data_IF_710502992138
#
_entry.id   IF_710502992138
#
_cell.length_a   1.000
_cell.length_b   1.000
_cell.length_c   1.000
_cell.angle_alpha   90.00
_cell.angle_beta   90.00
_cell.angle_gamma   90.00
#
_symmetry.space_group_name_H-M   'P 1'
#
loop_
_entity.id
_entity.type
_entity.pdbx_description
1 polymer ?
#
# COMPACT_ATOMS: atom_id res chain seq x y z
N UNK A 1 -10.11 -2.08 -2.41
CA UNK A 1 -9.14 -1.56 -1.30
C UNK A 1 -7.91 -0.98 -1.71
N UNK A 2 -7.02 -1.34 -0.92
CA UNK A 2 -5.56 -0.70 -1.54
C UNK A 2 -4.81 -1.48 -2.91
N UNK A 3 -5.24 -2.05 -3.30
CA UNK A 3 -5.07 -2.73 -4.40
C UNK A 3 -5.79 -1.45 -5.36
N UNK A 4 -7.24 -1.15 -5.53
CA UNK A 4 -7.91 -0.74 -6.03
C UNK A 4 -7.26 0.60 -6.37
N UNK A 5 -6.90 1.24 -4.99
CA UNK A 5 -5.81 2.49 -5.04
C UNK A 5 -4.85 2.29 -5.91
N UNK A 6 -3.92 1.40 -5.79
CA UNK A 6 -2.70 1.14 -6.26
C UNK A 6 -3.02 0.98 -7.78
N UNK A 7 -3.80 0.19 -8.16
CA UNK A 7 -4.23 0.43 -10.01
C UNK A 7 -4.80 1.81 -10.29
N UNK A 8 -5.34 2.36 -9.66
CA UNK A 8 -5.81 4.06 -9.47
C UNK A 8 -4.64 4.69 -9.78
N UNK A 9 -3.80 4.58 -8.84
CA UNK A 9 -2.48 5.02 -9.31
C UNK A 9 -2.08 4.94 -10.26
N UNK A 10 -1.47 4.11 -10.67
CA UNK A 10 -0.84 3.61 -12.08
C UNK A 10 -1.54 3.60 -13.42
N UNK A 11 -2.54 3.59 -13.24
CA UNK A 11 -3.73 4.19 -14.44
C UNK A 11 -3.23 5.91 -14.64
N UNK A 12 -3.32 6.77 -13.72
CA UNK A 12 -3.36 8.01 -13.70
C UNK A 12 -2.31 8.31 -14.37
N UNK A 13 -1.14 7.94 -13.64
CA UNK A 13 0.64 8.11 -14.35
C UNK A 13 0.77 7.56 -15.35
N UNK A 14 0.22 6.78 -16.18
CA UNK A 14 0.16 6.14 -17.55
C UNK A 14 -0.28 7.46 -18.23
N UNK A 15 -1.82 7.55 -17.39
CA UNK A 15 -2.64 8.27 -18.67
C UNK A 15 -2.47 10.04 -18.73
N UNK A 16 -1.83 10.23 -17.82
CA UNK A 16 -1.37 11.57 -18.08
C UNK A 16 -0.73 12.41 -18.80
N UNK A 17 0.14 11.68 -19.39
CA UNK A 17 1.28 12.23 -20.50
C UNK A 17 0.84 11.46 -21.73
N UNK A 18 -0.41 10.87 -22.00
CA UNK A 18 -0.65 9.96 -23.25
C UNK A 18 -1.65 11.04 -23.84
N UNK A 19 -1.94 11.15 -25.41
CA UNK A 19 -2.73 11.72 -26.08
C UNK A 19 -3.87 10.67 -26.55
N UNK A 20 -3.42 9.32 -26.24
CA UNK A 20 -4.12 8.15 -26.83
C UNK A 20 -5.14 8.06 -26.32
N UNK A 21 -6.89 8.72 -26.78
CA UNK A 21 -8.49 8.55 -26.42
C UNK A 21 -8.67 7.23 -25.50
N UNK A 22 -7.64 6.25 -25.70
CA UNK A 22 -7.77 4.54 -25.29
C UNK A 22 -7.03 4.50 -24.13
N UNK A 23 -6.20 5.40 -23.95
CA UNK A 23 -5.28 5.62 -22.77
C UNK A 23 -5.58 4.64 -21.63
N UNK A 24 -6.80 5.01 -21.13
CA UNK A 24 -7.57 4.18 -20.00
C UNK A 24 -7.76 3.15 -19.58
N UNK A 25 -8.39 2.88 -20.89
CA UNK A 25 -8.13 1.49 -21.18
C UNK A 25 -7.24 -0.06 -21.24
N UNK A 26 -6.36 0.33 -22.07
CA UNK A 26 -5.05 -0.28 -22.52
C UNK A 26 -3.93 0.30 -20.76
N UNK A 27 -3.75 1.53 -19.78
CA UNK A 27 -3.50 0.85 -18.75
C UNK A 27 -3.86 0.09 -17.94
N UNK A 28 -5.53 0.34 -17.86
CA UNK A 28 -6.01 -0.93 -16.73
C UNK A 28 -5.90 -2.63 -17.61
N UNK A 29 -6.14 -2.56 -18.75
CA UNK A 29 -5.72 -3.91 -19.15
C UNK A 29 -4.76 -4.65 -18.99
N UNK A 30 -3.12 -3.68 -19.21
CA UNK A 30 -1.85 -4.07 -19.00
C UNK A 30 -1.58 -4.38 -17.23
N UNK A 31 -2.53 -3.23 -16.41
CA UNK A 31 -2.42 -3.96 -14.87
C UNK A 31 -3.18 -5.57 -14.67
N UNK A 32 -4.38 -5.52 -15.28
CA UNK A 32 -5.71 -6.96 -15.06
C UNK A 32 -3.99 -7.80 -16.01
N UNK A 33 -3.44 -7.86 -16.70
CA UNK A 33 -2.55 -8.98 -16.99
C UNK A 33 -1.39 -9.58 -16.33
N UNK A 34 -1.28 -8.66 -15.25
CA UNK A 34 -0.35 -9.14 -14.26
C UNK A 34 -0.49 -9.87 -13.31
N UNK A 35 0.38 -10.68 -13.05
CA UNK A 35 -0.51 -11.74 -12.06
C UNK A 35 0.78 -11.36 -11.05
N UNK A 36 0.04 -11.47 -9.46
CA UNK A 36 0.42 -11.48 -8.31
C UNK A 36 0.65 -9.67 -7.97
N UNK A 37 0.38 -9.74 -6.75
CA UNK A 37 0.91 -8.23 -6.15
C UNK A 37 1.88 -7.53 -6.20
N UNK A 38 3.19 -8.37 -6.02
CA UNK A 38 4.04 -7.46 -5.72
C UNK A 38 5.04 -7.03 -7.35
N UNK A 39 4.67 -7.75 -8.55
CA UNK A 39 4.79 -7.86 -9.77
C UNK A 39 3.61 -6.15 -10.47
N UNK A 40 2.74 -6.28 -9.71
CA UNK A 40 1.92 -4.75 -9.77
C UNK A 40 2.19 -3.56 -8.77
N UNK A 41 3.00 -3.85 -7.65
CA UNK A 41 3.70 -3.28 -7.06
C UNK A 41 4.74 -2.33 -7.81
N UNK A 42 5.71 -2.89 -8.08
CA UNK A 42 6.77 -2.29 -8.92
C UNK A 42 6.40 -1.79 -10.05
N UNK A 43 5.32 -2.41 -10.83
CA UNK A 43 4.69 -1.35 -12.34
C UNK A 43 4.71 0.01 -11.55
N UNK A 44 3.46 0.16 -10.18
CA UNK A 44 2.87 1.51 -9.63
C UNK A 44 4.28 1.80 -8.88
N UNK A 45 5.52 1.50 -8.73
CA UNK A 45 6.72 2.13 -8.60
C UNK A 45 7.41 2.62 -9.27
N UNK A 46 7.72 2.23 -10.30
CA UNK A 46 8.12 2.22 -12.11
C UNK A 46 7.83 3.47 -12.89
N UNK A 47 6.05 3.31 -12.69
CA UNK A 47 5.15 4.56 -13.01
C UNK A 47 5.61 6.27 -12.40
N UNK A 48 5.19 6.03 -11.34
CA UNK A 48 5.16 6.93 -10.00
C UNK A 48 6.41 7.71 -10.14
N UNK A 49 8.05 6.92 -10.31
CA UNK A 49 9.29 7.04 -10.44
C UNK A 49 9.33 7.65 -11.47
N UNK A 50 8.79 7.36 -12.43
CA UNK A 50 8.86 7.96 -14.21
C UNK A 50 8.10 9.11 -14.16
N UNK A 51 7.13 9.82 -13.57
CA UNK A 51 6.50 10.87 -13.90
C UNK A 51 6.78 11.54 -12.85
N UNK A 52 6.27 11.41 -11.39
CA UNK A 52 6.54 12.29 -10.16
C UNK A 52 8.80 12.76 -10.15
N UNK A 53 8.37 14.33 -9.90
CA UNK A 53 9.89 14.78 -9.77
C UNK A 53 10.36 15.44 -8.76
N UNK A 54 9.39 15.62 -8.11
CA UNK A 54 9.21 16.36 -6.69
C UNK A 54 9.93 15.16 -5.60
N UNK A 55 11.07 15.77 -5.01
CA UNK A 55 11.95 14.78 -4.15
C UNK A 55 10.82 14.11 -2.74
N UNK A 56 9.98 15.18 -2.29
CA UNK A 56 9.42 14.95 -0.87
C UNK A 56 8.42 14.28 -1.25
N UNK A 57 7.66 14.39 -2.33
CA UNK A 57 6.60 13.24 -2.88
C UNK A 57 7.29 11.69 -2.77
N UNK A 58 8.53 11.77 -3.49
CA UNK A 58 9.26 10.64 -4.13
C UNK A 58 9.33 10.03 -2.81
N UNK A 59 9.57 10.23 -1.50
CA UNK A 59 9.80 10.01 -0.22
C UNK A 59 9.28 9.60 0.91
N UNK A 60 7.98 10.20 -0.17
CA UNK A 60 6.46 9.50 1.07
C UNK A 60 6.15 8.28 0.39
N UNK A 61 6.47 8.52 -1.37
CA UNK A 61 6.19 7.32 -1.92
C UNK A 61 7.03 5.76 -1.73
N UNK A 62 8.29 6.12 -1.01
CA UNK A 62 8.84 5.13 -0.66
C UNK A 62 8.60 4.65 0.43
N UNK A 63 8.19 5.82 1.42
CA UNK A 63 7.49 5.18 3.31
C UNK A 63 6.39 4.31 3.26
N UNK A 64 5.10 4.79 1.83
CA UNK A 64 4.08 4.25 1.97
C UNK A 64 4.48 2.79 0.88
N UNK A 65 5.31 2.30 0.12
CA UNK A 65 5.98 1.21 -0.96
C UNK A 65 6.36 0.27 0.22
N UNK A 66 7.28 0.88 1.21
CA UNK A 66 7.51 -0.03 2.34
C UNK A 66 6.69 -0.35 3.17
N UNK A 67 5.22 0.20 3.31
CA UNK A 67 4.73 -0.25 4.28
C UNK A 67 3.67 -1.12 3.67
N UNK A 68 3.62 -0.57 2.31
CA UNK A 68 2.83 -1.62 1.71
C UNK A 68 3.10 -3.26 1.63
N UNK A 69 4.46 -3.23 1.00
CA UNK A 69 4.92 -4.70 1.08
C UNK A 69 4.93 -5.39 2.70
N UNK A 70 5.66 -4.24 3.88
CA UNK A 70 4.54 -5.14 5.01
C UNK A 70 3.79 -5.70 5.07
N UNK A 71 2.62 -4.81 4.66
CA UNK A 71 1.26 -5.27 4.86
C UNK A 71 0.86 -6.40 3.88
N UNK A 72 1.06 -6.71 2.92
CA UNK A 72 0.97 -7.31 1.84
C UNK A 72 1.41 -8.79 2.98
N UNK A 73 3.04 -8.74 3.54
CA UNK A 73 2.96 -9.87 4.16
C UNK A 73 1.93 -10.47 5.20
N UNK A 74 1.25 -9.53 5.81
CA UNK A 74 0.34 -9.69 6.92
C UNK A 74 -0.75 -10.35 6.49
N UNK A 75 -1.17 -9.78 5.17
CA UNK A 75 -2.38 -10.25 4.33
C UNK A 75 -2.32 -11.91 3.77
N UNK A 76 -1.03 -11.52 3.52
CA UNK A 76 -0.65 -13.61 2.98
C UNK A 76 -0.51 -14.48 4.18
N UNK A 77 -0.13 -13.96 5.04
CA UNK A 77 -0.24 -14.90 6.50
C UNK A 77 -1.81 -15.29 6.72
N UNK A 78 -2.47 -14.48 6.81
CA UNK A 78 -3.61 -14.66 6.95
C UNK A 78 -4.76 -15.14 6.22
N UNK A 79 -4.33 -15.09 4.81
CA UNK A 79 -5.38 -15.82 3.74
C UNK A 79 -4.80 -17.04 3.99
N UNK A 80 -3.56 -17.39 4.05
CA UNK A 80 -2.94 -18.39 3.61
C UNK A 80 -3.15 -19.90 5.07
N UNK A 81 -3.89 -18.71 6.37
CA UNK A 81 -4.02 -19.64 7.32
C UNK A 81 -5.25 -20.74 7.46
N UNK A 82 -5.15 -21.09 8.34
CA UNK A 82 -6.52 -22.52 8.54
C UNK A 82 -7.14 -21.92 9.43
N UNK A 83 -8.31 -21.73 9.18
CA UNK A 83 -9.32 -21.46 11.09
C UNK A 83 -9.71 -23.06 11.42
N UNK A 84 -9.03 -22.99 12.89
CA UNK A 84 -8.90 -23.76 13.92
C UNK A 84 -9.98 -23.27 15.05
N UNK A 85 -10.66 -23.81 15.52
CA UNK A 85 -11.12 -23.66 16.85
C UNK A 85 -10.71 -24.55 17.89
N UNK A 86 -9.73 -24.36 18.90
CA UNK A 86 -8.82 -24.53 20.58
C UNK A 86 -10.47 -24.72 21.64
N UNK A 87 -10.70 -25.51 22.18
CA UNK A 87 -10.73 -25.88 23.18
C UNK A 87 -12.59 -25.43 22.93
N UNK A 88 -12.81 -25.33 22.05
CA UNK A 88 -14.59 -25.16 21.98
C UNK A 88 -14.65 -23.32 21.92
N UNK A 89 -13.40 -22.58 22.91
CA UNK A 89 -13.76 -20.91 23.18
C UNK A 89 -13.12 -20.46 22.44
N UNK A 90 -12.39 -20.07 21.05
CA UNK A 90 -11.59 -18.99 20.66
C UNK A 90 -11.79 -19.91 19.13
N UNK A 91 -11.80 -19.28 18.10
CA UNK A 91 -11.42 -19.46 17.01
C UNK A 91 -9.80 -19.05 16.64
N UNK A 92 -9.15 -19.23 16.01
CA UNK A 92 -8.12 -18.76 15.46
C UNK A 92 -7.34 -19.35 14.21
N UNK A 93 -6.78 -18.13 13.74
CA UNK A 93 -5.79 -18.63 12.06
C UNK A 93 -4.48 -19.09 12.62
N UNK A 94 -4.23 -20.28 12.09
CA UNK A 94 -3.28 -21.21 12.47
C UNK A 94 -2.27 -21.21 10.96
N UNK A 95 -1.25 -21.02 11.20
CA UNK A 95 -0.49 -21.01 9.86
C UNK A 95 -0.18 -22.62 9.27
N UNK A 96 0.02 -22.45 7.82
CA UNK A 96 -0.58 -23.91 7.24
C UNK A 96 0.77 -23.93 6.66
N UNK A 97 1.20 -25.33 6.19
CA UNK A 97 2.25 -25.63 5.34
C UNK A 97 3.85 -25.22 6.45
N UNK A 98 4.71 -25.07 5.11
CA UNK A 98 6.09 -24.31 5.93
C UNK A 98 5.76 -23.63 6.66
N UNK A 99 4.68 -22.56 6.56
CA UNK A 99 4.59 -21.52 7.61
C UNK A 99 4.47 -21.75 9.13
N UNK A 100 4.01 -22.89 9.52
CA UNK A 100 3.89 -23.61 10.62
C UNK A 100 5.04 -23.64 11.09
N UNK A 101 5.92 -23.97 10.56
CA UNK A 101 7.66 -23.74 11.56
C UNK A 101 8.22 -22.33 11.64
N UNK A 102 7.30 -21.56 11.13
CA UNK A 102 8.18 -19.96 11.35
C UNK A 102 7.37 -19.02 12.42
N UNK A 103 6.04 -19.98 12.81
CA UNK A 103 5.10 -18.54 13.57
C UNK A 103 4.85 -19.61 15.09
N UNK A 104 5.10 -19.10 15.99
CA UNK A 104 5.10 -19.22 17.26
C UNK A 104 3.66 -19.05 17.56
N UNK A 105 2.58 -18.49 17.44
CA UNK A 105 1.72 -18.17 17.83
C UNK A 105 0.06 -17.86 16.58
N UNK A 106 -0.82 -18.31 16.82
CA UNK A 106 -2.18 -18.02 16.01
C UNK A 106 -2.71 -16.57 15.85
N UNK A 107 -3.08 -16.38 14.95
CA UNK A 107 -3.85 -14.82 15.10
C UNK A 107 -4.97 -14.99 15.92
N UNK A 108 -5.71 -14.51 16.63
CA UNK A 108 -6.73 -14.50 16.97
C UNK A 108 -7.45 -13.49 16.58
N UNK A 109 -8.69 -13.17 17.03
CA UNK A 109 -9.76 -12.40 16.29
C UNK A 109 -9.69 -10.96 16.93
N UNK A 110 -8.50 -10.63 17.67
CA UNK A 110 -8.15 -9.48 18.51
C UNK A 110 -6.64 -8.69 16.81
N UNK A 111 -6.45 -9.47 17.13
CA UNK A 111 -4.97 -9.86 16.40
C UNK A 111 -5.54 -9.60 14.52
N UNK A 112 -6.79 -10.04 14.19
CA UNK A 112 -6.71 -9.30 13.10
C UNK A 112 -7.94 -8.30 12.94
N UNK A 113 -8.82 -8.19 13.76
CA UNK A 113 -8.89 -6.80 13.85
C UNK A 113 -8.55 -5.44 14.16
N UNK A 114 -7.46 -5.58 15.05
CA UNK A 114 -6.10 -4.54 14.49
C UNK A 114 -5.43 -4.86 13.25
N UNK A 115 -4.73 -5.46 12.69
CA UNK A 115 -4.91 -5.59 11.15
C UNK A 115 -5.81 -5.21 10.14
N UNK A 116 -7.30 -5.46 10.10
CA UNK A 116 -7.81 -4.62 9.58
C UNK A 116 -7.46 -3.26 9.58
N UNK A 117 -7.62 -2.54 10.80
CA UNK A 117 -7.47 -1.20 10.83
C UNK A 117 -6.56 -0.74 10.51
N UNK A 118 -4.95 -1.24 10.30
CA UNK A 118 -3.82 -0.74 9.64
C UNK A 118 -4.01 -0.76 8.17
N UNK A 119 -4.81 -2.02 7.42
CA UNK A 119 -5.27 -1.85 6.45
C UNK A 119 -6.03 -0.91 5.49
N UNK A 120 -7.02 -0.27 6.50
CA UNK A 120 -7.31 1.12 6.47
C UNK A 120 -7.08 2.30 6.33
N UNK A 121 -6.15 1.85 7.28
CA UNK A 121 -5.25 3.21 7.54
C UNK A 121 -3.94 3.23 5.90
N UNK A 122 -3.74 2.43 6.14
CA UNK A 122 -2.61 2.48 4.61
C UNK A 122 -4.06 2.85 3.21
N UNK A 123 -4.86 2.16 3.43
CA UNK A 123 -5.48 3.15 2.20
C UNK A 123 -5.89 4.66 1.98
N UNK A 124 -6.31 4.80 3.41
CA UNK A 124 -6.72 6.45 3.50
C UNK A 124 -4.75 7.17 3.35
N UNK A 125 -4.04 6.72 3.18
CA UNK A 125 -2.75 7.08 3.05
C UNK A 125 -2.72 7.08 1.43
N UNK A 126 -3.15 5.94 0.99
CA UNK A 126 -2.68 6.20 -0.60
C UNK A 126 -3.50 6.80 -1.01
N UNK A 127 -5.13 6.62 -0.92
CA UNK A 127 -5.78 7.60 -1.88
C UNK A 127 -5.21 9.00 -1.49
N UNK A 128 -4.58 9.60 0.02
CA UNK A 128 -4.03 10.54 0.10
C UNK A 128 -2.83 11.24 -0.71
N UNK A 129 -1.89 9.98 -1.12
CA UNK A 129 -0.86 9.98 -1.97
C UNK A 129 -1.47 10.09 -3.52
N UNK A 130 -2.22 9.51 -3.86
CA UNK A 130 -3.12 9.96 -5.08
C UNK A 130 -3.33 11.13 -5.67
N UNK A 131 -4.15 11.57 -5.02
CA UNK A 131 -4.80 13.16 -4.80
C UNK A 131 -3.52 14.26 -5.20
N UNK A 132 -2.40 13.95 -3.85
CA UNK A 132 -1.27 14.54 -3.69
C UNK A 132 -0.68 14.84 -5.06
N UNK A 133 -0.28 13.70 -5.86
CA UNK A 133 0.56 13.50 -6.75
C UNK A 133 0.00 13.62 -7.80
N UNK A 134 -1.60 14.06 -8.03
CA UNK A 134 -1.92 14.34 -8.97
C UNK A 134 -2.56 15.80 -9.32
N UNK A 135 -2.35 16.70 -7.98
CA UNK A 135 -2.43 17.93 -7.56
C UNK A 135 -1.09 18.38 -8.39
N UNK A 136 0.47 17.67 -7.92
CA UNK A 136 1.16 18.31 -8.60
C UNK A 136 1.87 18.38 -10.29
N UNK A 137 0.54 17.12 -11.02
CA UNK A 137 0.90 17.06 -12.64
C UNK A 137 -0.27 18.11 -13.13
N UNK A 138 -1.30 18.41 -12.49
CA UNK A 138 -2.57 19.38 -12.30
C UNK A 138 -2.81 20.15 -11.52
N UNK A 139 -2.22 21.18 -11.43
CA UNK A 139 -3.07 21.67 -9.99
C UNK A 139 -4.15 22.41 -10.29
N UNK A 140 -5.57 21.75 -9.74
CA UNK A 140 -6.53 22.40 -9.58
C UNK A 140 -7.22 23.01 -7.90
N UNK A 141 -7.23 24.61 -8.70
CA UNK A 141 -7.34 25.25 -7.25
C UNK A 141 -8.65 25.06 -6.80
N UNK A 142 -9.76 24.71 -7.21
CA UNK A 142 -11.00 24.03 -6.59
C UNK A 142 -10.45 22.84 -5.79
N UNK A 143 -9.92 22.37 -5.55
CA UNK A 143 -9.61 21.43 -4.83
C UNK A 143 -9.08 22.06 -3.38
N UNK A 144 -9.64 22.05 -2.32
CA UNK A 144 -8.84 22.18 -1.05
C UNK A 144 -7.67 21.07 -0.55
N UNK A 145 -6.73 21.36 0.26
CA UNK A 145 -5.80 21.14 1.14
C UNK A 145 -6.27 19.88 1.99
N UNK A 146 -6.06 18.34 1.68
CA UNK A 146 -6.40 17.54 2.31
C UNK A 146 -5.61 17.08 3.75
N UNK A 147 -5.91 16.88 4.78
CA UNK A 147 -5.20 16.79 5.58
C UNK A 147 -4.28 15.57 6.13
N UNK A 148 -3.02 15.41 6.04
CA UNK A 148 -2.03 14.54 5.76
C UNK A 148 -2.11 12.97 6.90
N UNK A 149 -2.66 12.42 6.32
CA UNK A 149 -3.07 10.96 7.23
C UNK A 149 -2.12 10.91 8.13
N UNK A 150 -2.75 10.44 9.99
CA UNK A 150 -1.79 9.99 10.36
C UNK A 150 -0.85 8.91 10.22
N UNK A 151 -0.99 8.29 9.61
CA UNK A 151 0.34 6.67 9.41
C UNK A 151 1.19 7.76 8.66
N UNK A 152 0.57 8.35 7.17
CA UNK A 152 2.17 9.56 6.82
C UNK A 152 2.80 10.02 7.87
N UNK A 153 2.45 11.08 8.87
CA UNK A 153 3.06 11.50 9.81
C UNK A 153 3.40 10.70 10.62
N UNK A 154 3.07 9.49 11.44
CA UNK A 154 4.28 8.22 11.56
C UNK A 154 5.12 7.77 11.03
N UNK A 155 4.70 7.69 9.91
CA UNK A 155 6.09 7.04 8.82
C UNK A 155 7.21 8.33 8.46
N UNK A 156 6.46 9.23 8.50
CA UNK A 156 7.93 10.23 8.34
C UNK A 156 8.71 10.71 9.90
N UNK A 157 8.30 10.72 10.68
CA UNK A 157 8.87 10.91 12.12
C UNK A 157 9.54 9.23 12.33
N UNK A 158 9.19 8.22 12.12
CA UNK A 158 9.85 6.84 11.95
C UNK A 158 11.26 7.03 11.18
N UNK A 159 10.99 7.32 10.05
CA UNK A 159 12.41 7.51 9.05
C UNK A 159 13.62 8.53 9.53
N UNK A 160 13.05 9.87 9.89
CA UNK A 160 13.83 11.00 10.78
C UNK A 160 14.36 10.08 11.93
N UNK A 161 14.07 9.03 13.23
CA UNK A 161 14.52 8.91 13.87
C UNK A 161 15.50 7.89 13.39
N UNK A 162 15.18 7.08 12.64
CA UNK A 162 16.42 5.81 12.09
C UNK A 162 17.50 6.78 11.44
N UNK A 163 17.57 7.76 10.31
CA UNK A 163 18.29 8.59 10.37
C UNK A 163 19.41 9.50 11.32
N UNK A 164 18.36 9.87 12.30
CA UNK A 164 19.60 10.45 13.41
C UNK A 164 20.45 9.31 14.29
N UNK A 165 19.71 7.68 14.45
CA UNK A 165 20.45 6.67 15.22
C UNK A 165 21.76 6.34 13.96
N UNK A 166 21.79 6.51 12.80
CA UNK A 166 22.86 6.22 11.95
C UNK A 166 24.02 6.49 12.01
N UNK A 167 23.80 8.25 12.04
CA UNK A 167 25.20 9.47 12.19
C UNK A 167 25.70 9.18 13.39
N UNK A 168 25.68 8.40 14.42
CA UNK A 168 26.43 8.52 15.73
C UNK A 168 27.31 7.00 15.95
#
# INVERSE_FOLDING_TARGET
>A
MAEETLHELFVQQLVTKSENPNRYTVARSVWFCIIGFDSRLKMADAAIKGNITDAATLADWRLLLNYTIKMSSLRNEAAHGMLANFDNKEMKIMPYGTDMLKRKEPLTIAELKRRTKLFVDLEKALSWFQWSASNQIKPNPHFGTIPIPELVTALRKQAAKTRKGQTK
#
